data_IF_866874878651
#
_entry.id   IF_866874878651
#
_cell.length_a   1.000
_cell.length_b   1.000
_cell.length_c   1.000
_cell.angle_alpha   90.00
_cell.angle_beta   90.00
_cell.angle_gamma   90.00
#
_symmetry.space_group_name_H-M   'P 1'
#
loop_
_entity.id
_entity.type
_entity.pdbx_description
1 polymer ?
#
# COMPACT_ATOMS: atom_id res chain seq x y z
N UNK A 1 0.77 -14.40 -10.28
CA UNK A 1 -0.47 -13.85 -10.67
C UNK A 1 -1.24 -14.46 -11.59
N UNK A 2 -0.97 -13.88 -12.78
CA UNK A 2 -1.61 -14.51 -14.26
C UNK A 2 -1.40 -16.13 -13.97
N UNK A 3 -0.35 -16.75 -13.84
CA UNK A 3 -0.87 -17.77 -13.70
C UNK A 3 -1.91 -18.72 -12.41
N UNK A 4 -1.95 -18.28 -11.75
CA UNK A 4 -2.92 -18.60 -10.58
C UNK A 4 -4.47 -18.06 -10.96
N UNK A 5 -4.47 -16.90 -11.87
CA UNK A 5 -5.93 -16.47 -12.26
C UNK A 5 -6.54 -16.93 -13.14
N UNK A 6 -6.21 -18.34 -13.97
CA UNK A 6 -6.59 -19.39 -14.56
C UNK A 6 -7.36 -20.05 -13.95
N UNK A 7 -7.10 -20.12 -12.25
CA UNK A 7 -8.12 -21.45 -11.91
C UNK A 7 -9.18 -20.32 -10.72
N UNK A 8 -10.31 -20.41 -11.76
CA UNK A 8 -11.78 -19.88 -10.97
C UNK A 8 -12.02 -19.83 -10.09
N UNK A 9 -11.34 -21.13 -8.92
CA UNK A 9 -11.37 -21.36 -7.87
C UNK A 9 -11.27 -20.29 -6.63
N UNK A 10 -10.01 -19.48 -7.13
CA UNK A 10 -9.69 -18.13 -6.37
C UNK A 10 -10.20 -16.97 -6.46
N UNK A 11 -10.31 -16.63 -5.74
CA UNK A 11 -11.08 -14.94 -5.99
C UNK A 11 -9.95 -13.69 -5.35
N UNK A 12 -9.06 -14.39 -4.69
CA UNK A 12 -7.96 -12.77 -4.36
C UNK A 12 -6.87 -13.49 -4.38
N UNK A 13 -5.55 -12.62 -4.31
CA UNK A 13 -4.05 -13.46 -4.24
C UNK A 13 -3.36 -12.28 -3.47
N UNK A 14 -3.03 -12.39 -1.89
CA UNK A 14 -2.55 -11.38 -1.36
C UNK A 14 -0.68 -11.59 -1.27
N UNK A 15 -0.04 -10.63 -1.54
CA UNK A 15 0.98 -10.37 -1.87
C UNK A 15 1.37 -9.74 -0.40
N UNK A 16 2.62 -10.25 -0.05
CA UNK A 16 3.56 -9.58 1.32
C UNK A 16 4.67 -9.63 1.82
N UNK A 17 4.91 -8.41 2.37
CA UNK A 17 6.48 -9.31 3.23
C UNK A 17 6.56 -8.86 4.71
N UNK A 18 6.97 -9.75 5.44
CA UNK A 18 7.32 -9.73 7.18
C UNK A 18 8.83 -9.60 7.00
N UNK A 19 9.06 -8.39 7.91
CA UNK A 19 10.55 -7.90 7.65
C UNK A 19 11.19 -7.59 9.58
N UNK A 20 11.47 -8.53 10.18
CA UNK A 20 11.68 -8.56 11.66
C UNK A 20 10.99 -9.51 12.19
N UNK A 21 10.98 -9.79 13.62
CA UNK A 21 10.29 -10.59 14.74
C UNK A 21 9.37 -9.76 15.13
N UNK A 22 9.18 -8.70 15.01
CA UNK A 22 8.39 -7.60 15.31
C UNK A 22 6.81 -7.90 14.17
N UNK A 23 7.13 -7.44 13.31
CA UNK A 23 6.81 -7.34 11.76
C UNK A 23 5.94 -9.40 11.73
N UNK A 24 6.44 -10.34 12.21
CA UNK A 24 5.49 -11.95 12.44
C UNK A 24 6.95 -12.34 11.22
N UNK A 25 8.13 -11.99 11.12
CA UNK A 25 8.81 -12.57 10.02
C UNK A 25 9.36 -14.16 11.17
N UNK A 26 9.57 -15.18 10.38
CA UNK A 26 10.41 -16.35 10.89
C UNK A 26 11.16 -16.76 10.56
N UNK A 27 11.66 -16.01 9.34
CA UNK A 27 12.79 -16.55 8.65
C UNK A 27 13.80 -15.11 8.56
N UNK A 28 14.85 -15.31 9.15
CA UNK A 28 15.99 -14.00 8.72
C UNK A 28 16.15 -13.77 7.51
N UNK A 29 16.26 -14.91 6.43
CA UNK A 29 16.61 -14.55 5.20
C UNK A 29 15.04 -13.83 4.47
N UNK A 30 15.68 -12.48 3.67
CA UNK A 30 14.09 -11.97 3.23
C UNK A 30 13.34 -12.89 2.16
N UNK A 31 12.31 -12.85 2.21
CA UNK A 31 11.51 -12.97 1.46
C UNK A 31 9.96 -12.41 1.59
N UNK A 32 9.95 -12.76 0.23
CA UNK A 32 7.86 -12.41 -0.17
C UNK A 32 7.32 -13.60 0.21
N UNK A 33 5.86 -13.14 0.50
CA UNK A 33 4.90 -14.37 0.39
C UNK A 33 3.82 -13.90 -0.38
N UNK A 34 3.14 -14.68 -1.25
CA UNK A 34 2.12 -15.19 -1.80
C UNK A 34 0.87 -16.18 -1.46
N UNK A 35 -0.22 -15.29 -1.07
CA UNK A 35 -1.07 -16.42 -0.42
C UNK A 35 -2.83 -16.53 -1.51
N UNK A 36 -2.91 -17.38 -2.22
CA UNK A 36 -4.21 -17.71 -3.04
C UNK A 36 -5.32 -17.91 -2.02
N UNK A 37 -6.18 -17.31 -2.24
CA UNK A 37 -7.50 -17.40 -1.51
C UNK A 37 -8.74 -17.81 -2.37
N UNK A 38 -9.51 -18.67 -1.88
CA UNK A 38 -10.87 -19.43 -2.44
C UNK A 38 -11.90 -18.01 -2.44
N UNK A 39 -11.59 -17.46 -1.45
CA UNK A 39 -12.67 -15.85 -0.81
C UNK A 39 -11.68 -14.29 -0.96
N UNK A 40 -12.72 -13.59 -1.09
CA UNK A 40 -12.38 -11.83 -1.22
C UNK A 40 -12.40 -11.96 0.04
N UNK A 41 -11.38 -11.12 1.00
CA UNK A 41 -11.03 -10.48 2.31
C UNK A 41 -12.24 -9.74 2.60
N UNK A 42 -12.65 -9.70 4.14
CA UNK A 42 -13.74 -8.42 4.35
C UNK A 42 -13.33 -6.82 4.13
N UNK A 43 -11.52 -6.92 4.29
CA UNK A 43 -11.01 -5.65 4.81
C UNK A 43 -10.95 -5.27 2.67
N UNK A 44 -10.75 -5.87 2.41
CA UNK A 44 -10.80 -5.75 0.39
C UNK A 44 -11.85 -5.24 0.20
N UNK A 45 -12.82 -6.05 0.26
CA UNK A 45 -14.20 -5.60 0.00
C UNK A 45 -14.36 -4.65 0.70
N UNK A 46 -14.29 -4.03 2.02
CA UNK A 46 -14.26 -2.60 2.35
C UNK A 46 -14.15 -1.50 1.44
N UNK A 47 -12.74 -1.54 1.25
CA UNK A 47 -11.60 -1.27 0.48
C UNK A 47 -12.28 -0.65 -0.79
N UNK A 48 -12.56 -1.68 -1.76
CA UNK A 48 -13.40 -1.75 -3.11
C UNK A 48 -14.94 -0.95 -2.85
N UNK A 49 -15.88 -1.18 -1.67
CA UNK A 49 -16.91 -0.70 -2.01
C UNK A 49 -17.01 0.50 -1.42
N UNK A 50 -15.75 1.41 -0.68
CA UNK A 50 -15.25 2.61 -0.51
C UNK A 50 -15.07 3.45 -1.97
N UNK A 51 -14.07 2.49 -3.18
CA UNK A 51 -13.86 2.99 -3.75
C UNK A 51 -15.13 2.89 -5.03
N UNK A 52 -15.61 2.38 -4.58
CA UNK A 52 -17.21 2.17 -6.01
C UNK A 52 -17.93 3.60 -5.13
N UNK A 53 -18.51 3.19 -4.37
CA UNK A 53 -19.19 4.52 -3.75
C UNK A 53 -18.78 5.98 -4.19
N UNK A 54 -17.70 6.21 -4.48
CA UNK A 54 -16.50 7.33 -4.31
C UNK A 54 -16.75 7.44 -6.20
N UNK A 55 -16.62 6.48 -7.00
CA UNK A 55 -17.26 6.49 -7.95
C UNK A 55 -18.39 6.72 -8.85
N UNK A 56 -19.21 6.05 -8.19
CA UNK A 56 -20.68 6.28 -8.33
C UNK A 56 -21.04 7.98 -8.20
N UNK A 57 -20.28 8.61 -6.82
CA UNK A 57 -20.41 9.76 -6.67
C UNK A 57 -19.45 10.86 -7.84
N UNK A 58 -18.77 10.63 -7.99
CA UNK A 58 -17.77 11.73 -8.80
C UNK A 58 -17.43 11.20 -10.01
N UNK A 59 -17.82 9.80 -10.21
CA UNK A 59 -16.79 9.37 -11.99
C UNK A 59 -15.67 9.49 -12.24
N UNK A 60 -14.71 8.94 -10.89
CA UNK A 60 -12.84 8.92 -10.70
C UNK A 60 -13.03 8.37 -9.38
N UNK A 61 -11.54 7.81 -9.90
CA UNK A 61 -11.15 6.84 -8.66
C UNK A 61 -10.54 7.74 -8.03
N UNK A 62 -11.05 7.27 -6.42
CA UNK A 62 -10.58 8.34 -5.58
C UNK A 62 -8.75 8.08 -4.70
N UNK A 63 -8.43 7.31 -5.57
CA UNK A 63 -6.22 7.07 -5.73
C UNK A 63 -6.37 8.29 -6.46
N UNK A 64 -6.68 7.82 -7.63
CA UNK A 64 -6.73 9.51 -8.78
C UNK A 64 -6.24 10.63 -8.02
N UNK A 65 -7.95 10.96 -7.23
CA UNK A 65 -7.96 12.08 -6.48
C UNK A 65 -6.59 12.72 -5.38
N UNK A 66 -7.13 11.14 -4.76
CA UNK A 66 -5.72 11.43 -3.91
C UNK A 66 -4.25 11.90 -4.35
N UNK A 67 -3.60 11.11 -5.60
CA UNK A 67 -2.56 11.38 -6.30
C UNK A 67 -2.58 13.14 -6.60
N UNK A 68 -3.68 13.47 -7.22
CA UNK A 68 -3.57 14.85 -7.39
C UNK A 68 -3.56 15.84 -6.96
N UNK A 69 -4.11 15.63 -5.32
CA UNK A 69 -3.98 16.83 -3.98
C UNK A 69 -2.85 16.54 -3.58
N UNK A 70 -2.27 15.37 -3.47
CA UNK A 70 -0.82 14.74 -2.89
C UNK A 70 0.40 15.65 -4.17
N UNK A 71 0.16 15.48 -5.22
CA UNK A 71 1.13 16.03 -5.83
C UNK A 71 1.13 17.70 -6.37
N UNK A 72 -0.05 18.21 -5.92
CA UNK A 72 -0.09 19.70 -5.71
C UNK A 72 0.24 20.35 -4.88
N UNK A 73 0.07 19.79 -3.13
CA UNK A 73 0.51 20.25 -2.08
C UNK A 73 2.01 19.70 -1.72
N UNK A 74 1.92 18.61 -2.34
CA UNK A 74 3.68 18.12 -2.11
C UNK A 74 3.74 17.79 -0.68
N UNK A 75 3.28 18.39 0.47
CA UNK A 75 3.35 18.37 2.08
C UNK A 75 3.86 16.68 2.37
N UNK A 76 2.58 15.30 2.02
CA UNK A 76 2.68 14.71 2.13
C UNK A 76 3.57 13.27 0.89
N UNK A 77 3.96 14.18 0.27
CA UNK A 77 4.93 13.29 -0.91
C UNK A 77 6.15 13.10 -0.05
N UNK A 78 7.08 11.66 -0.34
CA UNK A 78 8.09 11.22 0.79
C UNK A 78 9.21 11.27 -0.72
N UNK A 79 8.83 10.80 -2.00
CA UNK A 79 9.43 10.68 -2.86
C UNK A 79 8.15 10.31 -4.57
N UNK A 80 9.42 10.69 -5.35
CA UNK A 80 8.92 10.17 -6.79
C UNK A 80 9.79 10.09 -7.68
N UNK A 81 8.78 9.64 -8.87
CA UNK A 81 9.61 9.22 -9.98
C UNK A 81 8.79 8.93 -11.16
N UNK A 82 8.63 9.17 -12.69
CA UNK A 82 8.19 9.02 -13.36
C UNK A 82 6.89 8.03 -13.55
N UNK A 83 6.93 7.11 -13.01
CA UNK A 83 5.75 6.21 -12.46
C UNK A 83 4.81 6.21 -11.87
N UNK A 84 5.74 6.48 -10.93
CA UNK A 84 5.47 6.31 -9.15
C UNK A 84 5.08 7.49 -8.29
N UNK A 85 4.49 7.81 -7.24
CA UNK A 85 4.29 8.19 -6.20
C UNK A 85 4.14 7.45 -4.58
N UNK A 86 5.39 8.14 -4.33
CA UNK A 86 5.23 7.64 -2.75
C UNK A 86 5.20 8.56 -1.59
N UNK A 87 3.89 8.45 -0.56
CA UNK A 87 3.36 9.46 0.07
C UNK A 87 3.30 8.78 1.38
N UNK A 88 3.33 9.72 2.59
CA UNK A 88 2.57 9.32 3.97
C UNK A 88 1.44 9.75 4.11
N UNK A 89 0.42 8.78 3.38
CA UNK A 89 -1.07 9.03 3.50
C UNK A 89 -2.14 9.42 4.54
N UNK A 90 -2.64 10.79 4.29
CA UNK A 90 -3.53 11.94 5.10
C UNK A 90 -4.39 11.14 6.53
N UNK A 91 -4.39 9.85 6.03
CA UNK A 91 -5.45 8.95 7.70
C UNK A 91 -4.46 7.54 7.48
N UNK A 92 -3.02 8.13 7.33
CA UNK A 92 -2.50 6.98 8.08
C UNK A 92 -2.90 6.24 9.46
N UNK A 93 -2.74 4.94 9.79
CA UNK A 93 -2.97 4.44 10.64
C UNK A 93 -1.79 4.33 11.58
N UNK A 94 -0.77 4.10 10.82
CA UNK A 94 0.68 3.95 11.91
C UNK A 94 1.48 5.04 11.16
N UNK A 95 2.39 5.33 12.78
CA UNK A 95 3.45 6.41 12.04
C UNK A 95 4.23 5.87 10.91
N UNK A 96 4.50 6.97 10.18
CA UNK A 96 5.63 6.43 9.19
C UNK A 96 5.07 5.17 8.15
N UNK A 97 3.86 5.22 7.94
CA UNK A 97 3.11 4.91 6.97
C UNK A 97 3.42 5.37 5.72
N UNK A 98 3.65 4.25 4.76
CA UNK A 98 3.75 5.10 3.46
C UNK A 98 3.31 3.91 2.35
N UNK A 99 2.52 4.75 1.37
CA UNK A 99 1.79 4.33 0.20
C UNK A 99 2.74 4.38 -1.04
N UNK A 100 2.94 2.94 -1.52
CA UNK A 100 3.35 3.86 -3.28
C UNK A 100 2.01 3.78 -4.63
N UNK A 101 2.00 4.29 -5.16
CA UNK A 101 0.63 3.94 -6.13
C UNK A 101 1.88 4.62 -7.59
N UNK A 102 1.07 3.74 -8.60
CA UNK A 102 1.58 4.21 -10.10
C UNK A 102 0.59 5.71 -10.30
N UNK A 103 1.32 6.80 -10.50
CA UNK A 103 0.87 7.56 -11.03
C UNK A 103 -0.67 7.91 -12.46
N UNK A 104 -0.53 6.80 -13.22
CA UNK A 104 -1.52 6.34 -14.03
C UNK A 104 -2.28 5.57 -13.32
N UNK A 105 -3.55 6.18 -13.41
CA UNK A 105 -4.92 4.89 -13.38
C UNK A 105 -4.46 3.69 -13.74
N UNK A 106 -4.57 2.77 -12.37
CA UNK A 106 -4.18 1.09 -13.01
C UNK A 106 -4.78 0.30 -11.59
N UNK A 107 -5.53 -0.33 -12.32
CA UNK A 107 -7.02 -1.48 -11.38
C UNK A 107 -6.12 -2.29 -10.87
N UNK A 108 -5.40 -3.03 -11.75
CA UNK A 108 -4.93 -4.38 -11.81
C UNK A 108 -3.78 -4.60 -11.81
N UNK A 109 -2.68 -5.18 -10.58
CA UNK A 109 -1.16 -4.97 -10.58
C UNK A 109 -0.47 -6.20 -11.45
N UNK A 110 -1.03 -7.26 -11.94
CA UNK A 110 -0.43 -8.18 -13.31
C UNK A 110 -0.45 -7.64 -14.41
N UNK A 111 -1.39 -6.27 -14.97
CA UNK A 111 -1.24 -5.94 -15.96
C UNK A 111 -0.17 -4.94 -16.13
N UNK A 112 0.44 -5.06 -15.34
CA UNK A 112 2.05 -3.69 -14.78
C UNK A 112 2.67 -4.45 -15.68
N UNK A 113 3.69 -3.17 -16.81
CA UNK A 113 4.65 -3.66 -17.77
C UNK A 113 5.42 -3.95 -17.43
N UNK A 114 6.48 -4.64 -17.79
CA UNK A 114 7.85 -4.41 -17.65
C UNK A 114 8.74 -3.05 -17.12
N UNK A 115 8.34 -2.18 -17.93
CA UNK A 115 8.84 -1.08 -17.54
C UNK A 115 8.48 0.04 -16.94
N UNK A 116 7.43 -0.38 -15.87
CA UNK A 116 6.90 0.02 -14.66
C UNK A 116 7.77 -0.60 -13.53
N UNK A 117 7.82 -2.07 -13.91
CA UNK A 117 9.02 -2.82 -12.97
C UNK A 117 10.13 -2.00 -12.66
N UNK A 118 10.51 -1.53 -13.67
CA UNK A 118 12.08 -0.83 -13.42
C UNK A 118 12.10 0.24 -13.13
N UNK A 119 10.53 0.90 -12.62
CA UNK A 119 10.70 2.40 -11.99
C UNK A 119 9.97 1.95 -11.08
N UNK A 120 9.20 0.97 -10.33
CA UNK A 120 9.25 0.24 -8.71
C UNK A 120 9.90 -0.29 -7.96
N UNK A 121 10.90 -0.98 -8.53
CA UNK A 121 12.26 -1.69 -7.75
C UNK A 121 12.50 -0.84 -7.17
N UNK A 122 13.07 0.67 -7.48
CA UNK A 122 14.13 1.66 -7.20
C UNK A 122 13.30 1.93 -5.96
N UNK A 123 12.12 2.92 -6.30
CA UNK A 123 10.81 3.71 -5.55
C UNK A 123 10.89 3.14 -4.14
N UNK A 124 10.61 1.60 -4.38
CA UNK A 124 10.41 0.66 -3.05
C UNK A 124 11.30 0.85 -2.58
N UNK A 125 12.81 0.23 -2.88
CA UNK A 125 14.22 0.06 -2.34
C UNK A 125 14.33 1.76 -1.60
N UNK A 126 14.99 2.58 -2.38
CA UNK A 126 14.75 4.10 -1.84
C UNK A 126 13.69 4.12 -0.22
N UNK A 127 12.48 3.69 -0.60
CA UNK A 127 11.34 4.42 0.20
C UNK A 127 11.78 3.73 1.91
N UNK A 128 11.71 2.16 1.81
CA UNK A 128 12.85 0.98 2.78
C UNK A 128 13.79 1.80 3.36
N UNK A 129 15.21 2.25 2.68
CA UNK A 129 16.13 2.73 3.06
C UNK A 129 16.11 4.00 3.64
N UNK A 130 15.33 4.91 3.11
CA UNK A 130 14.75 6.03 4.04
C UNK A 130 14.71 5.68 5.38
N UNK A 131 13.10 5.04 4.89
CA UNK A 131 12.42 4.06 6.82
C UNK A 131 14.06 3.73 7.27
N UNK A 132 14.70 3.12 6.92
CA UNK A 132 15.66 2.38 7.72
C UNK A 132 16.53 3.31 8.52
N UNK A 133 16.79 4.41 7.39
CA UNK A 133 17.90 5.67 7.84
C UNK A 133 17.10 6.44 9.16
N UNK A 134 15.71 6.41 8.77
CA UNK A 134 15.01 7.29 10.07
C UNK A 134 15.00 6.66 11.65
N UNK A 135 14.27 5.60 11.58
CA UNK A 135 14.12 4.50 12.19
C UNK A 135 14.36 3.36 13.06
N UNK A 136 15.82 3.56 12.43
CA UNK A 136 16.69 2.85 13.02
C UNK A 136 16.67 0.81 12.75
N UNK A 137 16.05 1.68 11.11
CA UNK A 137 15.87 -0.42 10.93
C UNK A 137 15.06 -1.23 11.53
N UNK A 138 13.71 -0.73 11.55
CA UNK A 138 11.92 -0.17 12.23
C UNK A 138 12.29 -2.36 11.40
N UNK A 139 11.57 -3.27 12.21
CA UNK A 139 10.33 -4.30 11.95
C UNK A 139 9.43 -3.53 10.78
N UNK A 140 9.29 -3.94 9.87
CA UNK A 140 7.69 -3.90 9.15
C UNK A 140 7.45 -4.76 8.01
N UNK A 141 6.10 -4.42 7.94
CA UNK A 141 5.19 -5.32 6.93
C UNK A 141 4.81 -4.24 5.66
N UNK A 142 5.06 -4.63 4.82
CA UNK A 142 4.33 -4.13 3.43
C UNK A 142 2.96 -5.11 2.78
N UNK A 143 2.49 -4.83 1.74
CA UNK A 143 1.25 -5.22 1.78
C UNK A 143 1.03 -4.70 0.06
N UNK A 144 0.63 -6.32 -0.71
CA UNK A 144 0.46 -5.41 -2.06
C UNK A 144 -1.09 -4.99 -2.05
N UNK A 145 -1.64 -4.33 -2.03
CA UNK A 145 -3.42 -4.25 -2.25
C UNK A 145 -3.91 -4.09 -3.93
N UNK A 146 -4.38 -5.33 -4.64
CA UNK A 146 -4.85 -5.43 -5.85
C UNK A 146 -6.46 -6.02 -6.34
N UNK A 147 -6.69 -5.88 -7.02
CA UNK A 147 -7.85 -6.04 -7.13
C UNK A 147 -8.49 -7.68 -7.13
N UNK A 148 -9.47 -7.51 -6.47
CA UNK A 148 -9.68 -9.50 -6.69
C UNK A 148 -10.09 -10.11 -8.23
N UNK A 149 -9.48 -11.36 -8.55
CA UNK A 149 -9.41 -11.90 -9.48
C UNK A 149 -11.17 -12.31 -10.07
N UNK A 150 -11.12 -11.88 -11.31
CA UNK A 150 -12.35 -11.73 -12.25
C UNK A 150 -13.69 -11.04 -12.03
N UNK A 151 -13.17 -10.04 -10.92
CA UNK A 151 -14.12 -8.77 -10.66
C UNK A 151 -13.79 -7.68 -11.67
N UNK A 152 -14.44 -6.83 -12.12
CA UNK A 152 -14.60 -5.81 -12.91
C UNK A 152 -14.47 -4.51 -12.26
N UNK A 153 -13.10 -4.05 -11.29
CA UNK A 153 -12.95 -3.03 -10.75
C UNK A 153 -12.19 -2.03 -11.36
N UNK A 154 -11.44 -2.17 -12.62
CA UNK A 154 -10.37 -1.22 -12.93
C UNK A 154 -10.72 -0.13 -13.35
N UNK A 155 -11.61 0.25 -13.64
CA UNK A 155 -12.44 1.66 -13.31
C UNK A 155 -12.53 2.77 -12.30
N UNK A 156 -12.61 1.94 -11.10
CA UNK A 156 -12.48 2.66 -9.98
C UNK A 156 -12.04 2.21 -8.80
N UNK A 157 -10.70 1.43 -9.23
CA UNK A 157 -9.76 0.74 -8.17
C UNK A 157 -8.35 1.18 -8.95
N UNK A 158 -7.34 0.73 -7.86
CA UNK A 158 -6.54 1.78 -8.00
C UNK A 158 -5.79 0.67 -7.35
N UNK A 159 -4.49 -0.51 -7.87
CA UNK A 159 -3.68 -0.62 -7.43
C UNK A 159 -2.43 0.00 -6.15
N UNK A 160 -1.50 -0.45 -5.19
CA UNK A 160 -0.72 0.55 -4.18
C UNK A 160 0.09 -0.69 -3.82
N UNK A 161 1.45 -0.93 -3.04
CA UNK A 161 1.79 -0.69 -2.01
C UNK A 161 1.85 -0.32 -0.79
N UNK A 162 1.29 -0.21 0.43
CA UNK A 162 1.26 0.04 1.51
C UNK A 162 2.46 -0.80 2.18
N UNK A 163 3.46 -0.33 3.25
CA UNK A 163 4.25 -0.17 3.86
C UNK A 163 4.17 0.34 5.51
N UNK A 164 4.12 -0.57 6.49
CA UNK A 164 3.60 -0.37 7.92
C UNK A 164 5.22 -0.57 8.45
N UNK A 165 5.76 0.25 8.67
CA UNK A 165 6.68 0.12 10.25
C UNK A 165 6.46 -0.37 11.62
N UNK A 166 6.43 -1.13 12.44
CA UNK A 166 5.64 -1.66 13.44
C UNK A 166 6.52 -0.70 14.88
N UNK A 167 6.28 0.44 14.48
CA UNK A 167 6.56 1.27 16.25
C UNK A 167 5.91 1.51 17.28
N UNK A 168 4.43 1.14 17.05
CA UNK A 168 3.45 0.97 17.59
C UNK A 168 2.40 -0.60 17.94
N UNK A 169 1.76 -0.45 18.88
CA UNK A 169 1.40 -2.17 19.41
C UNK A 169 -0.75 -1.79 19.24
N UNK A 170 -0.87 -2.64 18.30
CA UNK A 170 -2.55 -2.57 17.99
C UNK A 170 -2.89 -3.12 19.46
N UNK A 171 -3.66 -2.60 20.03
CA UNK A 171 -4.80 -2.94 21.34
C UNK A 171 -6.03 -2.75 21.51
N UNK A 172 -6.33 -2.62 23.23
CA UNK A 172 -7.74 -3.13 23.40
C UNK A 172 -8.28 -2.38 22.29
N UNK A 173 -8.29 -0.48 22.35
CA UNK A 173 -9.06 0.51 21.95
C UNK A 173 -9.14 0.45 20.54
N UNK A 174 -8.27 -0.01 19.70
CA UNK A 174 -8.04 -0.40 18.11
C UNK A 174 -8.86 -1.66 17.77
N UNK A 175 -8.84 -2.67 18.64
CA UNK A 175 -9.52 -4.01 18.24
C UNK A 175 -10.82 -3.71 18.90
N UNK A 176 -11.19 -2.87 19.80
CA UNK A 176 -12.83 -2.54 20.03
C UNK A 176 -13.60 -1.74 18.71
N UNK A 177 -12.67 -0.51 18.16
CA UNK A 177 -13.33 0.34 17.78
C UNK A 177 -12.81 -0.05 16.40
N UNK A 178 -11.84 -0.77 15.66
CA UNK A 178 -11.66 -0.10 14.54
C UNK A 178 -10.75 1.33 14.27
N UNK A 179 -10.72 2.03 15.39
CA UNK A 179 -10.26 3.65 15.09
C UNK A 179 -8.67 2.79 15.93
N UNK A 180 -7.29 3.73 14.94
CA UNK A 180 -6.25 3.76 15.26
C UNK A 180 -5.62 5.36 15.87
N UNK A 181 -4.54 5.11 16.50
CA UNK A 181 -4.20 6.21 17.24
C UNK A 181 -2.75 6.47 16.80
N UNK A 182 -2.54 7.40 15.63
CA UNK A 182 -1.72 7.63 15.47
C UNK A 182 -0.69 8.99 16.06
N UNK A 183 0.40 8.98 16.53
CA UNK A 183 1.07 9.89 17.42
C UNK A 183 1.53 10.70 16.31
N UNK A 184 1.90 10.59 15.26
CA UNK A 184 2.83 10.85 14.49
C UNK A 184 1.89 11.94 13.01
N UNK A 185 2.29 12.50 13.00
CA UNK A 185 0.87 13.18 11.68
C UNK A 185 1.83 12.96 10.27
N UNK A 186 1.28 12.38 9.68
CA UNK A 186 1.56 12.21 7.76
C UNK A 186 2.27 13.29 7.09
N UNK A 187 2.76 14.74 7.61
CA UNK A 187 3.27 15.64 6.95
C UNK A 187 5.01 15.63 8.23
N UNK A 188 4.72 15.14 9.28
CA UNK A 188 5.62 15.02 9.40
C UNK A 188 6.94 14.01 9.46
N UNK A 189 5.99 12.58 8.97
CA UNK A 189 6.49 11.81 8.88
C UNK A 189 7.20 11.87 7.36
N UNK A 190 6.55 12.25 6.62
CA UNK A 190 6.47 12.73 4.96
C UNK A 190 8.32 13.10 4.92
N UNK A 191 8.36 14.37 5.90
CA UNK A 191 9.35 15.21 6.15
C UNK A 191 10.88 14.73 6.79
N UNK A 192 10.17 14.56 7.39
CA UNK A 192 11.34 13.12 8.17
C UNK A 192 11.84 12.60 7.07
N UNK A 193 11.26 11.72 6.90
CA UNK A 193 11.74 10.76 5.67
C UNK A 193 12.05 11.24 4.15
N UNK A 194 11.95 12.70 3.41
CA UNK A 194 12.75 13.20 3.00
C UNK A 194 13.75 13.64 2.74
N UNK A 195 13.93 13.81 4.30
CA UNK A 195 15.66 14.96 4.76
C UNK A 195 16.85 13.58 5.33
N UNK A 196 15.97 12.34 5.03
CA UNK A 196 16.82 11.07 5.05
C UNK A 196 17.85 10.22 3.33
#
# INVERSE_FOLDING_TARGET
ILDLKKDVRLRYILIFKNHGAAAGATLEHSHSQLIALPVVPTSVLEEIDGCRQHFQQKERCIYCDILRQESSEGARVVLENPEFLCIAPYAARFPFEMWILPKRHAGYFEECQRTQFEFLAPILGEALRRMDAVLARPAYNFILHSSPLHEKTGDFYHWHIEIIPKLTQVAGFEWGTGFYINPVSPEEAAQCLREA
#
